data_IF_433614867936
#
_entry.id   IF_433614867936
#
_cell.length_a   1.000
_cell.length_b   1.000
_cell.length_c   1.000
_cell.angle_alpha   90.00
_cell.angle_beta   90.00
_cell.angle_gamma   90.00
#
_symmetry.space_group_name_H-M   'P 1'
#
loop_
_entity.id
_entity.type
_entity.pdbx_description
1 polymer ?
#
# COMPACT_ATOMS: atom_id res chain seq x y z
N UNK A 1 -18.31 12.42 23.80
CA UNK A 1 -17.04 11.98 23.84
C UNK A 1 -16.54 11.40 22.41
N UNK A 2 -16.17 12.68 21.31
CA UNK A 2 -15.75 12.73 19.88
C UNK A 2 -14.36 12.22 20.20
N UNK A 3 -14.68 10.55 19.78
CA UNK A 3 -13.34 9.94 19.44
C UNK A 3 -12.35 10.54 18.57
N UNK A 4 -11.65 11.21 18.49
CA UNK A 4 -10.29 11.59 17.45
C UNK A 4 -10.08 10.35 16.51
N UNK A 5 -10.57 10.68 15.15
CA UNK A 5 -10.75 9.89 14.50
C UNK A 5 -9.75 9.47 14.33
N UNK A 6 -8.83 8.48 13.09
CA UNK A 6 -7.54 7.62 12.87
C UNK A 6 -6.86 9.29 11.97
N UNK A 7 -7.99 9.41 11.25
CA UNK A 7 -7.62 10.89 10.29
C UNK A 7 -7.47 11.61 10.80
N UNK A 8 -7.98 12.25 11.85
CA UNK A 8 -7.11 13.46 12.74
C UNK A 8 -5.59 12.99 13.29
N UNK A 9 -5.17 11.76 14.00
CA UNK A 9 -4.02 11.50 14.29
C UNK A 9 -3.27 11.52 12.72
N UNK A 10 -3.75 11.25 11.93
CA UNK A 10 -2.64 11.05 10.98
C UNK A 10 -2.13 12.36 10.59
N UNK A 11 -3.26 13.60 10.31
CA UNK A 11 -2.88 14.92 9.87
C UNK A 11 -1.82 15.71 11.18
N UNK A 12 -2.18 14.86 12.42
CA UNK A 12 -1.12 15.17 13.11
C UNK A 12 0.52 14.89 12.88
N UNK A 13 0.61 14.11 12.20
CA UNK A 13 2.18 13.55 12.30
C UNK A 13 2.62 13.20 10.92
N UNK A 14 1.61 13.54 9.79
CA UNK A 14 2.34 13.50 8.39
C UNK A 14 2.56 15.27 7.87
N UNK A 15 2.29 16.43 8.98
CA UNK A 15 3.06 17.51 8.89
C UNK A 15 4.58 17.38 9.53
N UNK A 16 5.04 16.74 10.50
CA UNK A 16 6.48 16.63 11.08
C UNK A 16 7.47 16.21 10.47
N UNK A 17 6.34 15.09 9.66
CA UNK A 17 7.38 14.15 9.11
C UNK A 17 7.93 14.94 7.16
N UNK A 18 7.17 15.53 6.91
CA UNK A 18 7.34 16.43 5.36
C UNK A 18 8.54 17.58 6.65
N UNK A 19 8.17 18.20 7.50
CA UNK A 19 9.04 19.43 8.38
C UNK A 19 10.53 18.55 8.28
N UNK A 20 10.90 17.38 8.70
CA UNK A 20 11.84 16.83 9.34
C UNK A 20 12.57 16.35 7.70
N UNK A 21 11.70 15.64 6.80
CA UNK A 21 12.29 15.38 5.38
C UNK A 21 12.89 16.71 4.50
N UNK A 22 12.31 17.85 4.90
CA UNK A 22 12.62 18.98 4.49
C UNK A 22 13.58 19.59 4.89
N UNK A 23 13.67 19.87 6.15
CA UNK A 23 14.95 20.17 6.91
C UNK A 23 16.49 19.09 6.79
N UNK A 24 15.57 17.81 6.48
CA UNK A 24 17.62 17.08 5.73
C UNK A 24 17.60 17.44 4.66
N UNK A 25 16.80 17.76 3.52
CA UNK A 25 17.43 18.02 2.34
C UNK A 25 17.53 19.76 1.85
N UNK A 26 17.39 20.57 3.00
CA UNK A 26 17.78 21.93 3.34
C UNK A 26 19.19 21.50 3.82
N UNK A 27 19.00 21.21 5.20
CA UNK A 27 20.43 20.74 5.12
C UNK A 27 21.69 20.35 4.10
N UNK A 28 21.28 19.61 3.38
CA UNK A 28 21.92 18.97 2.41
C UNK A 28 22.52 19.87 1.54
N UNK A 29 21.13 20.80 0.93
CA UNK A 29 21.39 21.83 0.01
C UNK A 29 22.37 23.08 0.61
N UNK A 30 21.99 23.65 2.26
CA UNK A 30 22.74 24.35 1.84
C UNK A 30 24.00 23.89 2.10
N UNK A 31 24.72 22.71 2.81
CA UNK A 31 26.00 22.84 2.53
C UNK A 31 26.82 22.14 0.67
N UNK A 32 26.34 21.40 0.14
CA UNK A 32 26.23 21.40 -1.21
C UNK A 32 26.73 22.86 -1.54
N UNK A 33 25.70 23.83 -0.94
CA UNK A 33 26.16 25.61 -1.84
C UNK A 33 27.39 26.13 -0.93
N UNK A 34 27.64 25.79 0.52
CA UNK A 34 28.85 26.44 0.77
C UNK A 34 29.96 26.18 0.79
N UNK A 35 30.19 24.51 0.40
CA UNK A 35 30.94 24.26 -0.37
C UNK A 35 31.55 24.18 -1.86
N UNK A 36 30.61 25.05 -2.33
CA UNK A 36 30.62 25.24 -3.74
C UNK A 36 31.09 26.78 -4.07
N UNK A 37 30.23 27.67 -3.39
CA UNK A 37 30.31 29.19 -3.81
C UNK A 37 31.74 29.32 -3.14
N UNK A 38 32.37 29.61 -2.18
CA UNK A 38 33.43 30.34 -1.28
C UNK A 38 34.63 29.48 -1.77
N UNK A 39 34.88 28.39 -2.72
CA UNK A 39 36.78 28.19 -3.11
C UNK A 39 36.91 27.27 -1.40
N UNK A 40 36.23 26.97 -0.49
CA UNK A 40 36.66 26.83 0.88
C UNK A 40 36.98 25.09 0.72
N UNK A 41 38.40 25.10 1.19
CA UNK A 41 38.49 23.38 1.21
C UNK A 41 38.20 22.84 3.00
N UNK A 42 37.48 21.71 2.99
CA UNK A 42 37.14 21.13 4.58
C UNK A 42 38.78 20.88 4.94
N UNK A 43 38.81 21.15 5.97
CA UNK A 43 39.98 19.78 6.77
C UNK A 43 39.29 18.43 6.56
N UNK A 44 40.04 17.50 6.94
CA UNK A 44 39.92 16.17 6.82
C UNK A 44 39.02 15.58 8.27
N UNK A 45 39.21 16.70 9.36
CA UNK A 45 38.38 16.58 10.41
C UNK A 45 36.57 17.11 10.30
N UNK A 46 36.74 17.81 9.37
CA UNK A 46 35.26 18.31 8.94
C UNK A 46 35.00 17.50 8.25
N UNK A 47 35.43 17.35 7.02
CA UNK A 47 35.08 16.37 6.39
C UNK A 47 34.28 15.02 6.71
N UNK A 48 35.08 14.50 7.85
CA UNK A 48 34.61 13.56 8.88
C UNK A 48 33.90 13.48 9.54
N UNK A 49 33.61 15.27 10.10
CA UNK A 49 32.97 14.91 11.55
C UNK A 49 31.14 15.35 10.29
N UNK A 50 31.15 15.86 8.81
CA UNK A 50 30.12 16.18 8.28
C UNK A 50 29.60 15.12 7.65
N UNK A 51 30.65 13.89 6.69
CA UNK A 51 30.34 12.36 6.84
C UNK A 51 29.37 12.13 8.18
N UNK A 52 30.08 12.49 8.96
CA UNK A 52 29.27 11.68 10.66
C UNK A 52 27.24 12.01 10.29
N UNK A 53 27.64 13.43 10.36
CA UNK A 53 26.54 14.22 10.52
C UNK A 53 25.51 13.94 9.26
N UNK A 54 25.37 14.04 8.17
CA UNK A 54 24.89 13.62 7.23
C UNK A 54 24.37 11.75 7.52
N UNK A 55 25.40 10.69 7.91
CA UNK A 55 24.98 9.48 8.39
C UNK A 55 23.96 8.81 9.58
N UNK A 56 23.99 10.26 10.78
CA UNK A 56 23.27 10.06 11.78
C UNK A 56 21.87 10.58 11.72
N UNK A 57 21.61 11.58 10.32
CA UNK A 57 20.07 12.38 9.41
C UNK A 57 19.77 10.92 8.66
N UNK A 58 20.15 10.21 8.21
CA UNK A 58 19.93 9.13 7.17
C UNK A 58 19.33 8.08 8.13
N UNK A 59 20.29 7.68 9.49
CA UNK A 59 19.52 6.80 10.38
C UNK A 59 18.32 7.47 10.77
N UNK A 60 18.35 8.38 11.23
CA UNK A 60 17.14 8.96 11.98
C UNK A 60 15.95 9.11 10.91
N UNK A 61 16.75 9.40 10.05
CA UNK A 61 15.14 9.42 8.86
C UNK A 61 14.50 8.06 8.69
N UNK A 62 15.68 7.33 8.43
CA UNK A 62 15.22 5.85 8.68
C UNK A 62 14.26 5.19 9.27
N UNK A 63 14.86 5.53 10.56
CA UNK A 63 14.04 5.03 12.09
C UNK A 63 12.35 5.51 11.69
N UNK A 64 12.27 7.04 11.82
CA UNK A 64 10.90 7.68 11.72
C UNK A 64 10.17 7.07 10.26
N UNK A 65 10.62 6.69 9.62
CA UNK A 65 9.77 5.80 8.08
C UNK A 65 9.58 4.46 8.75
N UNK A 66 10.47 3.79 9.28
CA UNK A 66 10.32 2.60 10.00
C UNK A 66 9.08 2.23 10.67
N UNK A 67 8.95 3.39 11.79
CA UNK A 67 8.07 3.62 13.30
C UNK A 67 6.36 3.73 12.22
N UNK A 68 6.81 4.76 11.44
CA UNK A 68 5.62 5.27 10.89
C UNK A 68 4.49 3.76 10.25
N UNK A 69 6.05 3.33 9.20
CA UNK A 69 5.32 2.42 8.44
C UNK A 69 4.77 0.99 9.43
N UNK A 70 5.18 1.07 10.56
CA UNK A 70 4.75 -0.06 11.58
C UNK A 70 3.63 0.38 12.25
N UNK A 71 3.50 1.69 12.95
CA UNK A 71 2.13 2.46 12.65
C UNK A 71 1.06 2.28 12.17
N UNK A 72 1.29 2.76 11.18
CA UNK A 72 0.37 2.34 9.33
C UNK A 72 0.06 0.95 9.28
N UNK A 73 0.60 0.16 9.36
CA UNK A 73 0.45 -1.14 9.24
C UNK A 73 -0.28 -1.96 10.42
N UNK A 74 -0.08 -1.58 11.33
CA UNK A 74 -0.74 -1.92 13.00
C UNK A 74 -2.11 -1.22 12.70
N UNK A 75 -2.53 0.18 12.63
CA UNK A 75 -3.63 0.43 12.43
C UNK A 75 -4.81 0.23 11.35
N UNK A 76 -4.04 0.15 10.12
CA UNK A 76 -4.75 -0.68 8.77
C UNK A 76 -5.04 -2.23 9.88
N UNK A 77 -4.27 -3.17 10.32
CA UNK A 77 -4.63 -4.40 10.76
C UNK A 77 -5.16 -4.31 11.55
N UNK A 78 -5.43 -3.04 12.58
CA UNK A 78 -6.57 -3.13 13.36
C UNK A 78 -7.95 -2.75 12.77
N UNK A 79 -8.11 -1.99 12.00
CA UNK A 79 -9.20 -1.22 11.36
C UNK A 79 -9.86 -2.60 10.57
N UNK A 80 -8.86 -3.63 9.82
CA UNK A 80 -8.94 -5.04 9.33
C UNK A 80 -9.36 -5.62 10.39
N UNK A 81 -8.92 -5.40 11.33
CA UNK A 81 -9.29 -7.02 12.44
C UNK A 81 -11.00 -7.28 12.88
N UNK A 82 -10.62 -8.15 11.72
CA UNK A 82 -12.20 -9.03 11.67
C UNK A 82 -13.47 -8.93 12.54
N UNK A 83 -14.27 -7.52 11.95
CA UNK A 83 -15.47 -7.90 12.40
C UNK A 83 -16.33 -8.82 10.87
N UNK A 84 -16.82 -9.62 11.07
CA UNK A 84 -17.59 -10.71 10.52
C UNK A 84 -17.30 -10.35 8.98
N UNK A 85 -16.21 -11.10 8.41
CA UNK A 85 -15.18 -10.78 7.51
C UNK A 85 -16.11 -10.40 6.04
N UNK A 86 -16.00 -8.86 5.86
CA UNK A 86 -16.74 -8.75 4.55
C UNK A 86 -16.09 -9.67 3.53
N UNK A 87 -17.16 -10.43 2.41
CA UNK A 87 -17.53 -10.91 2.01
C UNK A 87 -16.42 -10.36 0.48
N UNK A 88 -16.42 -9.28 0.05
CA UNK A 88 -15.96 -9.15 -0.98
C UNK A 88 -14.51 -9.01 -0.46
N UNK A 89 -14.21 -8.37 0.72
CA UNK A 89 -12.79 -8.23 1.00
C UNK A 89 -12.07 -9.84 1.28
N UNK A 90 -13.18 -10.39 1.66
CA UNK A 90 -12.65 -12.22 2.07
C UNK A 90 -12.21 -12.95 0.55
N UNK A 91 -13.18 -12.44 -0.11
CA UNK A 91 -12.87 -13.13 -1.99
C UNK A 91 -11.80 -12.49 -2.65
N UNK A 92 -11.43 -11.11 -2.39
CA UNK A 92 -10.39 -10.56 -3.18
C UNK A 92 -8.81 -11.06 -2.51
N UNK A 93 -9.13 -10.83 -1.17
CA UNK A 93 -7.71 -11.65 -0.56
C UNK A 93 -7.14 -13.09 -1.04
N UNK A 94 -8.38 -14.23 -1.08
CA UNK A 94 -8.11 -15.50 -1.14
C UNK A 94 -8.16 -15.26 -2.64
N UNK A 95 -8.20 -14.72 -3.74
CA UNK A 95 -7.83 -14.42 -5.00
C UNK A 95 -6.67 -13.82 -5.21
N UNK A 96 -6.26 -12.74 -4.10
CA UNK A 96 -4.56 -12.66 -3.95
C UNK A 96 -3.39 -13.44 -3.70
N UNK A 97 -3.77 -14.26 -2.92
CA UNK A 97 -3.34 -15.47 -2.21
C UNK A 97 -2.99 -16.52 -3.27
N UNK A 98 -4.58 -16.73 -4.06
CA UNK A 98 -4.48 -18.18 -5.26
C UNK A 98 -3.32 -17.29 -6.63
N UNK A 99 -3.27 -16.17 -6.77
CA UNK A 99 -3.00 -16.01 -7.83
C UNK A 99 -0.84 -15.66 -7.22
N UNK A 100 -0.93 -15.32 -6.10
CA UNK A 100 0.75 -15.20 -5.68
C UNK A 100 1.31 -17.03 -5.85
N UNK A 101 0.12 -17.60 -5.14
CA UNK A 101 0.81 -19.16 -4.85
C UNK A 101 0.71 -19.78 -6.50
N UNK A 102 0.04 -19.38 -7.10
CA UNK A 102 0.61 -20.14 -8.56
C UNK A 102 1.59 -19.33 -9.53
N UNK A 103 1.59 -18.02 -9.45
CA UNK A 103 2.98 -17.23 -9.96
C UNK A 103 3.96 -17.89 -9.41
N UNK A 104 4.36 -18.52 -7.98
CA UNK A 104 5.33 -19.11 -7.79
C UNK A 104 5.77 -19.99 -7.91
N UNK A 105 5.11 -21.18 -8.77
CA UNK A 105 5.27 -22.36 -9.34
C UNK A 105 6.36 -22.76 -9.96
N UNK A 106 6.40 -21.53 -10.97
CA UNK A 106 7.30 -21.27 -11.81
C UNK A 106 6.78 -22.51 -13.43
N UNK A 107 7.62 -22.77 -14.30
CA UNK A 107 7.08 -23.45 -15.46
C UNK A 107 6.80 -25.26 -15.02
N UNK A 108 5.18 -25.38 -15.19
CA UNK A 108 5.10 -26.48 -15.19
C UNK A 108 4.60 -27.04 -16.67
N UNK A 109 4.17 -28.73 -16.87
CA UNK A 109 3.48 -28.96 -17.88
C UNK A 109 1.79 -28.69 -17.85
N UNK A 110 1.43 -28.78 -19.11
CA UNK A 110 -0.35 -28.03 -18.99
C UNK A 110 -1.11 -28.42 -18.38
N UNK A 111 -1.04 -29.83 -18.17
CA UNK A 111 -2.45 -30.64 -17.23
C UNK A 111 -1.55 -29.93 -15.69
N UNK A 112 -0.85 -30.03 -15.31
CA UNK A 112 -0.68 -29.62 -13.82
C UNK A 112 -0.77 -28.33 -13.82
N UNK A 113 -0.14 -27.39 -14.78
CA UNK A 113 -0.84 -25.87 -14.39
C UNK A 113 -1.95 -25.18 -14.28
N UNK A 114 -3.21 -26.31 -15.22
CA UNK A 114 -4.63 -26.13 -15.43
C UNK A 114 -5.19 -26.48 -13.75
N UNK A 115 -4.10 -27.70 -13.17
CA UNK A 115 -4.85 -28.60 -11.63
C UNK A 115 -4.31 -27.79 -11.03
N UNK A 116 -3.20 -26.86 -10.95
CA UNK A 116 -2.86 -25.46 -9.83
C UNK A 116 -3.84 -24.31 -9.99
N UNK A 117 -4.12 -24.09 -11.41
CA UNK A 117 -5.16 -23.08 -11.22
C UNK A 117 -6.42 -23.36 -10.89
N UNK A 118 -6.73 -24.21 -10.87
CA UNK A 118 -8.30 -25.10 -10.03
C UNK A 118 -8.37 -24.93 -8.87
N UNK A 119 -7.31 -25.30 -8.24
CA UNK A 119 -6.69 -25.27 -6.75
C UNK A 119 -6.26 -23.92 -6.18
N UNK A 120 -6.04 -22.95 -7.14
CA UNK A 120 -4.90 -21.65 -6.32
C UNK A 120 -6.61 -20.62 -6.05
N UNK A 121 -6.25 -19.71 -7.20
CA UNK A 121 -7.33 -18.64 -7.92
C UNK A 121 -8.46 -19.18 -8.77
N UNK A 122 -8.68 -20.21 -9.50
CA UNK A 122 -9.90 -20.15 -10.57
C UNK A 122 -11.04 -19.90 -9.73
N UNK A 123 -11.36 -20.18 -8.50
CA UNK A 123 -12.72 -20.62 -8.26
C UNK A 123 -13.14 -18.89 -7.54
N UNK A 124 -12.27 -18.18 -7.25
CA UNK A 124 -12.39 -17.08 -6.62
C UNK A 124 -12.53 -16.08 -7.76
N UNK A 125 -11.64 -16.53 -9.07
CA UNK A 125 -11.60 -15.64 -10.37
C UNK A 125 -13.33 -15.70 -10.92
N UNK A 126 -13.56 -17.11 -10.70
CA UNK A 126 -14.95 -17.11 -11.69
C UNK A 126 -16.10 -16.44 -10.81
N UNK A 127 -15.89 -16.82 -9.06
CA UNK A 127 -16.65 -15.90 -8.76
C UNK A 127 -16.80 -14.55 -8.94
N UNK A 128 -15.24 -13.79 -9.05
CA UNK A 128 -15.29 -11.76 -8.99
C UNK A 128 -16.03 -11.65 -10.72
N UNK A 129 -15.98 -12.47 -11.38
CA UNK A 129 -16.46 -12.99 -13.29
C UNK A 129 -17.67 -12.84 -13.56
N UNK A 130 -18.58 -13.47 -12.54
CA UNK A 130 -20.00 -13.62 -12.54
C UNK A 130 -20.73 -13.09 -11.94
N UNK A 131 -20.55 -13.12 -10.50
CA UNK A 131 -21.35 -12.56 -9.53
C UNK A 131 -20.69 -12.55 -7.82
N UNK A 132 -19.73 -10.93 -8.06
CA UNK A 132 -19.24 -11.08 -7.05
C UNK A 132 -19.74 -10.56 -5.69
N UNK A 133 -19.92 -10.69 -4.59
CA UNK A 133 -20.42 -10.51 -3.68
C UNK A 133 -20.41 -8.81 -2.85
N UNK A 134 -21.80 -8.49 -2.63
CA UNK A 134 -21.67 -6.97 -2.28
C UNK A 134 -20.46 -6.75 -1.53
N UNK A 135 -19.63 -5.68 -1.47
CA UNK A 135 -19.29 -5.06 -0.02
C UNK A 135 -20.17 -5.32 1.19
N UNK A 136 -19.94 -4.82 2.22
CA UNK A 136 -20.30 -4.84 3.41
C UNK A 136 -19.67 -3.98 4.27
N UNK A 137 -18.58 -3.00 3.72
CA UNK A 137 -17.52 -2.46 4.24
C UNK A 137 -17.32 -1.64 3.10
N UNK A 138 -16.31 -0.53 3.90
CA UNK A 138 -15.64 0.37 3.22
C UNK A 138 -14.15 -0.27 2.78
N UNK A 139 -13.75 -0.82 3.57
CA UNK A 139 -12.21 -1.86 3.52
C UNK A 139 -12.70 -2.96 2.40
N UNK A 140 -13.79 -3.54 2.33
CA UNK A 140 -14.15 -4.41 1.02
C UNK A 140 -14.16 -3.98 -0.08
N UNK A 141 -14.71 -2.46 -0.27
CA UNK A 141 -14.98 -2.04 -1.66
C UNK A 141 -13.44 -1.09 -2.14
N UNK A 142 -12.68 -0.79 -1.09
CA UNK A 142 -11.12 -0.18 -1.45
C UNK A 142 -10.41 -1.19 -1.93
N UNK A 143 -10.54 -2.50 -1.57
CA UNK A 143 -9.84 -3.51 -2.18
C UNK A 143 -10.27 -4.09 -3.24
N UNK A 144 -11.42 -3.81 -3.61
CA UNK A 144 -11.96 -4.49 -4.55
C UNK A 144 -11.55 -3.39 -5.68
N UNK A 145 -11.91 -2.11 -5.36
CA UNK A 145 -11.02 -1.14 -6.26
C UNK A 145 -9.35 -1.28 -6.89
N UNK A 146 -9.15 -1.94 -5.74
CA UNK A 146 -7.09 -1.42 -5.62
C UNK A 146 -7.17 -2.93 -6.60
N UNK A 147 -8.42 -3.75 -6.35
CA UNK A 147 -8.05 -5.14 -7.56
C UNK A 147 -8.23 -4.50 -9.11
N UNK A 148 -8.97 -4.11 -9.24
CA UNK A 148 -9.60 -3.73 -10.38
C UNK A 148 -8.71 -3.19 -11.03
N UNK A 149 -7.97 -1.99 -10.29
CA UNK A 149 -7.00 -1.26 -10.86
C UNK A 149 -5.53 -2.09 -11.31
N UNK A 150 -4.90 -3.30 -10.01
CA UNK A 150 -3.98 -3.94 -10.76
C UNK A 150 -4.58 -4.68 -12.26
N UNK A 151 -5.42 -5.53 -11.90
CA UNK A 151 -6.57 -6.46 -13.34
C UNK A 151 -6.32 -5.15 -14.53
N UNK A 152 -6.51 -4.09 -14.60
CA UNK A 152 -6.89 -3.39 -15.92
C UNK A 152 -5.02 -2.70 -16.26
N UNK A 153 -4.27 -2.38 -15.09
CA UNK A 153 -3.02 -2.25 -15.95
C UNK A 153 -1.52 -3.57 -15.75
N UNK A 154 -2.21 -4.38 -15.17
CA UNK A 154 -0.53 -5.42 -15.01
C UNK A 154 -1.48 -6.89 -15.27
N UNK A 155 -2.66 -7.07 -15.08
CA UNK A 155 -3.10 -7.95 -15.02
C UNK A 155 -3.69 -9.31 -16.49
N UNK A 156 -3.30 -8.78 -17.63
CA UNK A 156 -3.82 -9.13 -19.13
C UNK A 156 -5.31 -8.46 -19.26
N UNK A 157 -5.64 -7.46 -18.23
CA UNK A 157 -7.33 -7.18 -18.83
C UNK A 157 -8.08 -8.63 -18.83
N UNK A 158 -9.19 -8.03 -17.92
CA UNK A 158 -10.51 -9.05 -17.45
C UNK A 158 -11.80 -8.58 -17.52
N UNK A 159 -12.52 -8.07 -18.49
CA UNK A 159 -13.12 -7.19 -18.95
C UNK A 159 -14.28 -7.67 -18.09
N UNK A 160 -14.77 -9.10 -17.89
CA UNK A 160 -16.11 -9.39 -16.48
C UNK A 160 -15.56 -9.52 -15.26
N UNK A 161 -14.60 -9.57 -15.03
CA UNK A 161 -14.20 -9.49 -13.43
C UNK A 161 -14.04 -7.93 -13.37
N UNK A 162 -13.55 -6.54 -14.46
CA UNK A 162 -13.65 -5.53 -13.75
C UNK A 162 -15.51 -5.02 -13.87
N UNK A 163 -15.96 -5.38 -14.81
CA UNK A 163 -17.30 -4.66 -14.94
C UNK A 163 -18.17 -5.11 -13.79
N UNK A 164 -18.24 -5.98 -13.59
CA UNK A 164 -18.89 -7.38 -12.41
C UNK A 164 -18.56 -6.39 -10.82
N UNK A 165 -16.94 -6.70 -10.60
CA UNK A 165 -16.24 -5.93 -9.24
C UNK A 165 -16.71 -4.76 -9.15
N UNK A 166 -16.78 -3.97 -10.48
CA UNK A 166 -17.02 -2.31 -10.57
C UNK A 166 -18.57 -2.22 -10.00
N UNK A 167 -19.74 -2.78 -10.72
CA UNK A 167 -21.45 -3.00 -10.46
C UNK A 167 -21.24 -3.49 -8.93
N UNK A 168 -20.43 -4.14 -8.72
CA UNK A 168 -21.38 -4.67 -7.16
C UNK A 168 -20.47 -3.67 -6.31
N UNK A 169 -19.61 -2.90 -6.35
CA UNK A 169 -18.75 -1.81 -5.40
C UNK A 169 -19.38 -0.53 -5.55
N UNK A 170 -20.25 -0.11 -6.66
CA UNK A 170 -21.09 1.35 -6.71
C UNK A 170 -22.19 1.37 -6.42
N UNK A 171 -22.92 0.02 -6.16
CA UNK A 171 -24.11 -0.19 -5.78
C UNK A 171 -23.96 0.00 -3.74
N UNK A 172 -22.84 -0.40 -3.47
CA UNK A 172 -22.62 -0.61 -2.29
C UNK A 172 -22.09 1.44 -1.77
N UNK A 173 -21.58 2.07 -2.92
CA UNK A 173 -21.53 3.26 -2.46
C UNK A 173 -22.41 4.43 -2.92
N UNK A 174 -23.16 4.17 -3.36
CA UNK A 174 -24.54 4.58 -3.60
C UNK A 174 -25.41 4.90 -2.34
N UNK A 175 -25.26 3.14 -2.01
CA UNK A 175 -26.49 3.34 -1.39
C UNK A 175 -26.02 4.10 0.07
N UNK A 176 -24.50 4.05 0.49
CA UNK A 176 -23.71 4.47 1.52
C UNK A 176 -23.79 6.30 1.53
N UNK A 177 -24.12 6.63 0.33
CA UNK A 177 -24.48 8.43 -0.06
C UNK A 177 -25.78 8.47 0.09
N UNK A 178 -26.85 8.06 -0.37
CA UNK A 178 -27.88 8.18 0.06
C UNK A 178 -28.50 7.97 1.50
N UNK A 179 -27.51 7.56 2.79
CA UNK A 179 -28.01 7.63 4.12
C UNK A 179 -27.10 8.34 4.81
#
# INVERSE_FOLDING_TARGET
>A
MTGTTYRDAMFEVEGPIYEALDHANALQCFCQLTLVEDGHVLSDEQKAAFIHLIGENYAASGRVATEWSNGWNAAVNAEYAEPAQDPMLALVIRYGKGVATYGASGDLPDEQNEALAAATWRASYDRLCTAPPAPTTNAGAIEAIRLVRKESVGGGYQPALIENVLTAVTVFLEGRAAA
#
